data_IF_781240309023
#
_entry.id   IF_781240309023
#
_cell.length_a   1.000
_cell.length_b   1.000
_cell.length_c   1.000
_cell.angle_alpha   90.00
_cell.angle_beta   90.00
_cell.angle_gamma   90.00
#
_symmetry.space_group_name_H-M   'P 1'
#
loop_
_entity.id
_entity.type
_entity.pdbx_description
1 polymer ?
#
# COMPACT_ATOMS: atom_id res chain seq x y z
N UNK A 1 5.75 -11.84 -4.21
CA UNK A 1 5.32 -13.12 -4.79
C UNK A 1 4.53 -13.15 -3.79
N UNK A 2 3.02 -13.49 -4.21
CA UNK A 2 1.93 -14.23 -2.78
C UNK A 2 2.43 -15.47 -2.78
N UNK A 3 2.25 -16.36 -1.75
CA UNK A 3 2.45 -17.29 -1.24
C UNK A 3 0.86 -17.91 -0.62
N UNK A 4 0.40 -19.32 -0.76
CA UNK A 4 -0.66 -19.94 0.03
C UNK A 4 -0.34 -19.46 1.39
N UNK A 5 -1.46 -19.16 2.08
CA UNK A 5 -1.68 -18.77 2.92
C UNK A 5 -1.81 -17.06 3.55
N UNK A 6 -0.63 -16.32 2.67
CA UNK A 6 -0.70 -14.91 2.78
C UNK A 6 -1.91 -14.25 2.96
N UNK A 7 -2.09 -13.18 3.75
CA UNK A 7 -3.48 -12.84 3.48
C UNK A 7 -2.96 -11.43 3.52
N UNK A 8 -3.61 -10.60 2.17
CA UNK A 8 -3.86 -9.42 1.90
C UNK A 8 -4.62 -7.98 1.98
N UNK A 9 -4.63 -7.73 2.75
CA UNK A 9 -5.30 -6.65 3.68
C UNK A 9 -5.52 -5.13 2.33
N UNK A 10 -6.49 -4.89 1.97
CA UNK A 10 -6.79 -3.33 1.76
C UNK A 10 -8.20 -2.80 2.75
N UNK A 11 -7.74 -1.33 1.78
CA UNK A 11 -8.54 -0.15 2.46
C UNK A 11 -9.74 -0.49 1.67
N UNK A 12 -11.05 0.23 1.88
CA UNK A 12 -12.42 0.38 1.66
C UNK A 12 -12.60 0.69 0.29
N UNK A 13 -11.64 1.48 -0.35
CA UNK A 13 -11.73 2.45 -1.65
C UNK A 13 -12.54 1.46 -2.78
N UNK A 14 -13.19 1.67 -3.52
CA UNK A 14 -14.02 1.27 -4.47
C UNK A 14 -13.35 0.45 -5.50
N UNK A 15 -12.23 1.03 -6.01
CA UNK A 15 -11.07 0.43 -7.04
C UNK A 15 -10.91 -0.90 -6.40
N UNK A 16 -10.80 -1.17 -4.84
CA UNK A 16 -9.63 -2.39 -4.41
C UNK A 16 -11.14 -3.31 -4.37
N UNK A 17 -12.39 -3.39 -5.10
CA UNK A 17 -12.93 -4.43 -4.76
C UNK A 17 -13.14 -4.62 -5.93
N UNK A 18 -12.39 -4.74 -6.79
CA UNK A 18 -12.81 -5.53 -8.45
C UNK A 18 -12.55 -7.05 -8.21
N UNK A 19 -13.63 -7.84 -8.84
CA UNK A 19 -13.91 -9.00 -8.99
C UNK A 19 -12.40 -9.74 -9.30
N UNK A 20 -12.00 -9.26 -10.16
CA UNK A 20 -10.69 -9.79 -11.04
C UNK A 20 -9.60 -9.82 -9.86
N UNK A 21 -9.71 -8.42 -8.82
CA UNK A 21 -8.58 -8.82 -7.50
C UNK A 21 -8.91 -9.67 -6.80
N UNK A 22 -9.56 -10.24 -6.40
CA UNK A 22 -10.22 -10.84 -5.89
C UNK A 22 -10.02 -12.65 -6.32
N UNK A 23 -10.00 -12.46 -7.35
CA UNK A 23 -9.81 -13.54 -8.11
C UNK A 23 -8.57 -14.43 -8.51
N UNK A 24 -7.29 -13.10 -8.89
CA UNK A 24 -6.13 -13.37 -8.92
C UNK A 24 -5.75 -13.59 -7.24
N UNK A 25 -5.68 -12.88 -6.06
CA UNK A 25 -5.59 -13.39 -4.82
C UNK A 25 -6.11 -14.55 -4.66
N UNK A 26 -6.91 -15.15 -4.98
CA UNK A 26 -7.32 -16.38 -4.50
C UNK A 26 -6.48 -17.69 -5.51
N UNK A 27 -6.52 -17.36 -6.12
CA UNK A 27 -5.54 -18.09 -7.22
C UNK A 27 -4.51 -18.54 -6.61
N UNK A 28 -3.59 -17.33 -6.11
CA UNK A 28 -2.82 -17.76 -5.34
C UNK A 28 -2.65 -18.43 -4.32
N UNK A 29 -4.12 -18.62 -3.93
CA UNK A 29 -4.17 -19.35 -2.14
C UNK A 29 -3.96 -18.59 -1.08
N UNK A 30 -4.13 -17.10 -1.51
CA UNK A 30 -4.31 -15.92 -0.54
C UNK A 30 -5.81 -15.39 -0.18
N UNK A 31 -5.65 -15.12 0.93
CA UNK A 31 -7.01 -14.44 1.64
C UNK A 31 -6.79 -12.80 1.35
N UNK A 32 -7.97 -12.37 0.88
CA UNK A 32 -8.30 -10.61 0.47
C UNK A 32 -9.35 -10.07 1.95
N UNK A 33 -8.77 -9.77 2.51
CA UNK A 33 -9.32 -9.06 3.64
C UNK A 33 -9.10 -7.48 3.69
N UNK A 34 -10.53 -7.07 4.27
CA UNK A 34 -10.89 -5.48 4.16
C UNK A 34 -10.92 -4.34 5.17
N UNK A 35 -10.41 -4.03 5.20
CA UNK A 35 -10.66 -2.68 6.66
C UNK A 35 -12.06 -2.14 6.39
N UNK A 36 -12.29 -2.03 7.77
CA UNK A 36 -13.27 -1.56 8.18
C UNK A 36 -13.85 0.19 7.31
N UNK A 37 -14.67 0.69 6.83
CA UNK A 37 -14.76 2.13 6.53
C UNK A 37 -13.79 3.01 7.73
N UNK A 38 -13.65 3.71 7.12
CA UNK A 38 -12.99 5.38 8.22
C UNK A 38 -11.83 4.77 9.54
N UNK A 39 -11.10 3.33 9.15
CA UNK A 39 -10.38 2.52 10.14
C UNK A 39 -8.77 2.88 9.45
N UNK A 40 -8.27 4.25 9.37
CA UNK A 40 -7.06 4.20 9.10
C UNK A 40 -6.07 3.80 10.13
N UNK A 41 -6.19 4.23 11.26
CA UNK A 41 -5.56 3.65 12.50
C UNK A 41 -5.25 2.13 12.16
N UNK A 42 -6.19 1.28 11.61
CA UNK A 42 -5.67 -0.29 11.41
C UNK A 42 -5.29 -0.75 10.28
N UNK A 43 -4.62 0.50 9.59
CA UNK A 43 -4.14 0.20 7.76
C UNK A 43 -2.65 0.40 8.63
N UNK A 44 -1.59 -0.49 8.46
CA UNK A 44 -0.39 -0.25 8.92
C UNK A 44 0.89 0.64 8.16
N UNK A 45 0.41 0.48 6.81
CA UNK A 45 1.11 1.34 5.67
C UNK A 45 1.11 3.00 6.58
N UNK A 46 -0.07 3.27 6.71
CA UNK A 46 -0.14 4.63 7.39
C UNK A 46 1.41 5.44 7.81
N UNK A 47 1.82 4.13 8.93
CA UNK A 47 3.03 4.12 9.67
C UNK A 47 4.32 4.26 9.25
N UNK A 48 4.29 3.64 8.04
CA UNK A 48 5.75 3.75 7.13
C UNK A 48 5.61 4.88 6.07
N UNK A 49 4.13 5.49 5.47
CA UNK A 49 4.25 6.32 4.64
C UNK A 49 4.20 7.83 5.40
N UNK A 50 4.36 7.73 7.16
CA UNK A 50 4.59 8.52 7.69
C UNK A 50 6.01 8.74 7.85
N UNK A 51 6.26 8.00 7.86
CA UNK A 51 8.07 8.03 8.32
C UNK A 51 8.69 8.26 6.70
N UNK A 52 8.04 8.25 5.51
CA UNK A 52 8.88 8.34 3.77
C UNK A 52 8.64 9.62 3.73
N UNK A 53 6.77 10.70 3.78
CA UNK A 53 6.86 11.79 3.75
C UNK A 53 7.82 12.57 4.54
N UNK A 54 7.92 12.16 6.23
CA UNK A 54 9.34 12.83 6.79
C UNK A 54 10.47 12.90 6.09
N UNK A 55 11.36 12.13 5.54
CA UNK A 55 12.47 12.61 5.22
C UNK A 55 12.11 12.87 3.61
N UNK A 56 11.49 12.94 2.68
CA UNK A 56 11.02 12.87 1.48
C UNK A 56 10.73 15.16 1.80
N UNK A 57 10.10 15.22 2.88
CA UNK A 57 10.21 16.24 3.46
C UNK A 57 11.41 17.30 3.68
N UNK A 58 12.24 16.27 4.25
CA UNK A 58 13.61 16.73 4.52
C UNK A 58 14.39 16.88 3.58
N UNK A 59 14.39 15.98 2.67
CA UNK A 59 15.19 16.07 0.87
C UNK A 59 14.67 17.04 0.23
N UNK A 60 13.37 18.06 0.61
CA UNK A 60 13.02 19.34 -0.73
C UNK A 60 13.15 19.04 -2.09
N UNK A 61 13.00 18.02 -2.27
CA UNK A 61 13.05 17.90 -4.09
C UNK A 61 11.64 18.47 -4.34
N UNK A 62 11.74 19.41 -5.61
CA UNK A 62 10.75 20.34 -6.36
C UNK A 62 10.39 19.79 -7.55
N UNK A 63 11.31 18.77 -8.61
CA UNK A 63 11.22 18.13 -9.51
C UNK A 63 9.95 16.81 -9.56
N UNK A 64 9.21 16.19 -10.30
CA UNK A 64 8.98 14.88 -10.26
C UNK A 64 9.73 13.47 -10.53
N UNK A 65 11.05 14.04 -11.19
CA UNK A 65 12.48 12.82 -11.56
C UNK A 65 12.95 13.27 -10.30
N UNK A 66 13.51 14.29 -9.73
CA UNK A 66 14.14 14.12 -8.51
C UNK A 66 13.28 13.29 -7.19
N UNK A 67 11.96 13.64 -7.03
CA UNK A 67 10.86 13.25 -6.30
C UNK A 67 11.17 11.70 -6.35
N UNK A 68 10.99 11.45 -7.52
CA UNK A 68 10.90 9.58 -8.08
C UNK A 68 11.83 8.77 -7.41
N UNK A 69 13.27 9.56 -7.90
CA UNK A 69 14.38 9.10 -7.80
C UNK A 69 14.58 9.01 -6.63
N UNK A 70 14.52 10.50 -5.38
CA UNK A 70 14.70 9.53 -3.77
C UNK A 70 14.04 9.00 -3.16
N UNK A 71 12.26 8.82 -3.65
CA UNK A 71 12.10 7.96 -2.99
C UNK A 71 12.43 6.47 -3.29
N UNK A 72 12.98 6.47 -4.64
CA UNK A 72 13.29 4.87 -4.42
C UNK A 72 14.98 4.60 -3.92
N UNK A 73 15.66 5.54 -2.75
CA UNK A 73 16.60 5.40 -2.32
C UNK A 73 16.24 5.49 -0.89
N UNK A 74 15.19 5.81 -0.72
CA UNK A 74 14.17 5.11 1.05
C UNK A 74 13.83 4.75 1.09
N UNK A 75 13.49 3.24 0.01
CA UNK A 75 12.97 1.84 0.35
C UNK A 75 13.75 1.13 -0.63
#
# INVERSE_FOLDING_TARGET
VLKPGDIVVMDNLGSHKSAAIRQMIKAAGARLWYLPPYSPDLNPIEQAFAKIKHWMRQAQKRTIEETWRHIGHLV
#
